data_IF_570935109092
#
_entry.id   IF_570935109092
#
_cell.length_a   1.000
_cell.length_b   1.000
_cell.length_c   1.000
_cell.angle_alpha   90.00
_cell.angle_beta   90.00
_cell.angle_gamma   90.00
#
_symmetry.space_group_name_H-M   'P 1'
#
loop_
_entity.id
_entity.type
_entity.pdbx_description
1 polymer ?
#
# COMPACT_ATOMS: atom_id res chain seq x y z
N UNK A 1 -5.05 -16.07 9.53
CA UNK A 1 -4.67 -14.93 10.64
C UNK A 1 -3.51 -15.09 12.02
N UNK A 2 -3.49 -16.30 11.71
CA UNK A 2 -2.18 -16.33 12.69
C UNK A 2 -1.21 -16.20 13.46
N UNK A 3 -0.55 -15.27 12.91
CA UNK A 3 0.56 -14.32 13.09
C UNK A 3 0.31 -13.43 14.51
N UNK A 4 -0.96 -12.38 13.94
CA UNK A 4 -0.94 -11.40 15.01
C UNK A 4 -1.58 -12.08 16.31
N UNK A 5 -2.21 -13.23 16.58
CA UNK A 5 -3.22 -14.04 17.40
C UNK A 5 -1.72 -14.79 18.68
N UNK A 6 -1.08 -15.62 17.38
CA UNK A 6 0.37 -16.68 17.83
C UNK A 6 1.46 -16.24 18.28
N UNK A 7 1.75 -14.88 17.59
CA UNK A 7 3.00 -14.50 17.79
C UNK A 7 3.27 -12.91 18.33
N UNK A 8 2.89 -12.19 17.52
CA UNK A 8 2.54 -10.74 17.27
C UNK A 8 1.95 -10.26 19.14
N UNK A 9 1.07 -10.72 19.06
CA UNK A 9 0.69 -10.14 20.60
C UNK A 9 1.21 -10.86 21.85
N UNK A 10 1.37 -11.98 21.43
CA UNK A 10 2.67 -12.83 22.61
C UNK A 10 3.59 -11.96 23.20
N UNK A 11 4.20 -11.70 21.91
CA UNK A 11 5.40 -10.72 22.31
C UNK A 11 5.71 -9.22 22.55
N UNK A 12 4.36 -8.97 22.21
CA UNK A 12 3.55 -7.71 22.86
C UNK A 12 3.45 -7.39 24.17
N UNK A 13 2.76 -8.65 24.65
CA UNK A 13 2.25 -9.06 26.36
C UNK A 13 4.00 -9.44 26.93
N UNK A 14 4.69 -10.64 26.72
CA UNK A 14 6.09 -10.59 26.92
C UNK A 14 6.92 -9.34 27.13
N UNK A 15 6.74 -8.23 26.06
CA UNK A 15 7.30 -6.95 26.05
C UNK A 15 6.81 -5.77 27.26
N UNK A 16 5.76 -6.38 27.48
CA UNK A 16 4.96 -5.39 28.70
C UNK A 16 4.98 -3.79 28.41
N UNK A 17 5.21 -3.41 29.47
CA UNK A 17 5.85 -1.59 29.00
C UNK A 17 6.95 -1.11 28.53
N UNK A 18 7.53 -1.74 28.26
CA UNK A 18 9.13 -1.58 27.85
C UNK A 18 9.01 -1.06 26.05
N UNK A 19 9.11 0.28 26.01
CA UNK A 19 9.40 0.68 25.15
C UNK A 19 10.12 -0.18 24.02
N UNK A 20 11.44 -0.13 24.32
CA UNK A 20 12.37 -0.64 23.51
C UNK A 20 12.36 -2.26 22.75
N UNK A 21 11.48 -3.14 24.08
CA UNK A 21 11.50 -4.38 23.54
C UNK A 21 10.23 -4.41 22.46
N UNK A 22 9.27 -3.56 22.86
CA UNK A 22 7.90 -3.30 22.13
C UNK A 22 8.49 -3.18 20.36
N UNK A 23 9.29 -2.23 20.52
CA UNK A 23 10.05 -1.66 19.18
C UNK A 23 10.76 -3.16 18.39
N UNK A 24 11.95 -3.52 19.12
CA UNK A 24 12.56 -4.89 19.24
C UNK A 24 11.01 -5.56 18.33
N UNK A 25 10.20 -5.75 18.51
CA UNK A 25 9.06 -6.51 17.91
C UNK A 25 8.47 -6.02 16.41
N UNK A 26 8.63 -4.88 16.47
CA UNK A 26 8.33 -4.65 15.23
C UNK A 26 9.68 -5.23 14.16
N UNK A 27 10.72 -4.32 14.59
CA UNK A 27 11.84 -5.21 13.87
C UNK A 27 12.12 -6.26 13.56
N UNK A 28 11.85 -7.63 14.56
CA UNK A 28 12.03 -8.56 14.46
C UNK A 28 11.06 -9.36 13.29
N UNK A 29 9.85 -8.42 13.34
CA UNK A 29 8.03 -9.03 12.94
C UNK A 29 8.20 -8.29 11.10
N UNK A 30 9.14 -7.55 11.21
CA UNK A 30 9.39 -7.15 9.64
C UNK A 30 9.26 -7.76 8.54
N UNK A 31 9.59 -8.56 8.27
CA UNK A 31 9.60 -9.66 7.41
C UNK A 31 8.03 -9.99 7.66
N UNK A 32 7.88 -10.24 8.09
CA UNK A 32 6.74 -11.68 8.18
C UNK A 32 5.07 -10.52 8.10
N UNK A 33 5.75 -8.95 8.86
CA UNK A 33 4.98 -8.14 8.03
C UNK A 33 4.52 -8.17 6.83
N UNK A 34 5.55 -7.39 6.05
CA UNK A 34 5.95 -7.51 4.77
C UNK A 34 5.19 -8.43 3.84
N UNK A 35 5.60 -9.80 3.72
CA UNK A 35 5.05 -11.19 3.18
C UNK A 35 3.38 -11.21 3.48
N UNK A 36 2.96 -11.10 4.47
CA UNK A 36 1.23 -11.22 5.07
C UNK A 36 0.82 -9.61 4.40
N UNK A 37 1.19 -8.55 4.71
CA UNK A 37 0.30 -7.75 4.14
C UNK A 37 0.45 -7.74 2.69
N UNK A 38 1.72 -7.71 1.84
CA UNK A 38 1.53 -7.59 0.36
C UNK A 38 0.75 -8.70 -0.37
N UNK A 39 0.31 -9.98 0.12
CA UNK A 39 -0.42 -11.22 -0.28
C UNK A 39 -1.85 -10.44 0.17
N UNK A 40 -2.06 -9.84 1.13
CA UNK A 40 -3.22 -9.49 1.35
C UNK A 40 -3.91 -8.04 0.51
N UNK A 41 -3.09 -7.32 0.51
CA UNK A 41 -3.51 -6.02 -0.32
C UNK A 41 -3.32 -6.47 -1.38
N UNK A 42 -2.31 -7.38 -2.25
CA UNK A 42 -2.64 -7.55 -4.14
C UNK A 42 -4.12 -8.44 -4.00
N UNK A 43 -4.23 -9.12 -3.34
CA UNK A 43 -5.58 -9.77 -3.52
C UNK A 43 -7.00 -9.03 -3.25
N UNK A 44 -7.09 -7.78 -2.27
CA UNK A 44 -7.82 -7.30 -1.62
C UNK A 44 -8.70 -6.80 -2.74
N UNK A 45 -8.14 -6.42 -4.12
CA UNK A 45 -9.06 -5.43 -5.01
C UNK A 45 -10.30 -6.46 -5.76
N UNK A 46 -9.22 -7.86 -6.10
CA UNK A 46 -9.96 -9.05 -6.72
C UNK A 46 -11.38 -9.53 -5.64
N UNK A 47 -10.75 -9.60 -4.38
CA UNK A 47 -12.17 -9.73 -3.39
C UNK A 47 -12.99 -8.94 -3.41
N UNK A 48 -12.82 -7.77 -3.36
CA UNK A 48 -13.95 -6.80 -3.53
C UNK A 48 -14.89 -6.56 -4.56
N UNK A 49 -13.91 -6.51 -5.76
CA UNK A 49 -15.34 -6.98 -7.37
C UNK A 49 -16.16 -7.98 -6.89
N UNK A 50 -15.02 -9.43 -6.33
CA UNK A 50 -15.85 -10.58 -6.35
C UNK A 50 -17.00 -10.00 -5.64
N UNK A 51 -17.00 -9.50 -4.67
CA UNK A 51 -17.71 -9.45 -3.33
C UNK A 51 -18.84 -8.34 -4.03
N UNK A 52 -18.48 -7.33 -4.71
CA UNK A 52 -19.69 -6.47 -5.29
C UNK A 52 -20.39 -6.72 -6.48
N UNK A 53 -20.18 -8.22 -7.76
CA UNK A 53 -20.53 -8.61 -8.19
C UNK A 53 -21.58 -9.47 -7.98
N UNK A 54 -21.06 -10.27 -6.41
CA UNK A 54 -22.23 -11.26 -6.03
C UNK A 54 -23.48 -10.56 -4.63
N UNK A 55 -23.26 -9.50 -4.75
CA UNK A 55 -24.10 -8.67 -4.28
C UNK A 55 -25.58 -8.37 -4.92
N UNK A 56 -25.26 -8.75 -6.39
CA UNK A 56 -26.58 -8.09 -6.76
C UNK A 56 -27.40 -9.69 -7.31
N UNK A 57 -26.55 -10.67 -6.31
CA UNK A 57 -27.15 -12.46 -6.21
C UNK A 57 -27.32 -12.19 -4.97
N UNK A 58 -28.95 -12.02 -5.28
CA UNK A 58 -30.13 -12.12 -4.07
C UNK A 58 -29.65 -12.93 -3.42
N UNK A 59 -29.34 -14.49 -3.31
CA UNK A 59 -29.27 -15.49 -2.66
C UNK A 59 -27.56 -15.16 -1.53
N UNK A 60 -26.66 -14.64 -2.14
CA UNK A 60 -25.57 -14.54 -1.83
C UNK A 60 -25.60 -13.43 -0.73
N UNK A 61 -26.26 -12.20 -1.41
CA UNK A 61 -26.13 -11.17 -0.29
C UNK A 61 -27.15 -11.43 0.85
N UNK A 62 -28.20 -12.07 0.54
CA UNK A 62 -28.89 -13.17 2.15
C UNK A 62 -28.34 -13.70 2.58
N UNK A 63 -26.84 -14.58 1.67
CA UNK A 63 -26.18 -15.23 3.28
C UNK A 63 -25.09 -14.30 3.64
N UNK A 64 -24.97 -13.58 3.07
CA UNK A 64 -23.96 -12.73 4.01
C UNK A 64 -24.61 -11.84 5.05
N UNK A 65 -25.61 -11.30 5.04
CA UNK A 65 -26.63 -10.48 5.90
C UNK A 65 -26.47 -11.67 6.93
N UNK A 66 -27.50 -12.93 6.69
CA UNK A 66 -27.40 -13.97 7.80
C UNK A 66 -26.30 -14.28 8.95
N UNK A 67 -25.41 -14.22 7.98
CA UNK A 67 -23.90 -14.79 8.27
C UNK A 67 -23.66 -13.25 9.50
N UNK A 68 -23.74 -12.08 9.23
CA UNK A 68 -23.57 -11.05 9.62
C UNK A 68 -24.34 -10.92 11.11
N UNK A 69 -25.93 -11.31 11.12
CA UNK A 69 -26.92 -11.38 12.05
C UNK A 69 -26.78 -12.12 13.09
N UNK A 70 -26.32 -13.28 12.98
CA UNK A 70 -25.59 -14.51 13.19
C UNK A 70 -24.00 -14.50 14.30
N UNK A 71 -23.48 -13.77 13.77
CA UNK A 71 -22.38 -13.35 14.72
C UNK A 71 -22.47 -11.77 15.40
N UNK A 72 -23.71 -11.69 15.26
CA UNK A 72 -23.91 -10.19 16.02
C UNK A 72 -22.93 -8.82 15.89
N UNK A 73 -22.57 -9.32 14.52
CA UNK A 73 -21.82 -7.84 13.69
C UNK A 73 -22.69 -6.64 13.44
N UNK A 74 -22.10 -5.40 14.22
CA UNK A 74 -22.44 -4.04 13.79
C UNK A 74 -22.18 -3.69 12.51
N UNK A 75 -21.08 -3.82 11.91
CA UNK A 75 -20.65 -3.67 10.49
C UNK A 75 -20.47 -4.79 9.64
N UNK A 76 -20.65 -4.21 8.18
CA UNK A 76 -20.60 -5.03 6.97
C UNK A 76 -19.51 -5.79 7.13
N UNK A 77 -19.07 -7.25 6.13
CA UNK A 77 -18.23 -7.71 6.03
C UNK A 77 -17.12 -6.84 5.51
N UNK A 78 -17.64 -6.02 4.44
CA UNK A 78 -16.71 -5.36 3.89
C UNK A 78 -15.39 -4.09 5.26
N UNK A 79 -16.12 -3.62 5.52
CA UNK A 79 -15.65 -3.11 6.77
C UNK A 79 -14.38 -3.79 7.46
N UNK A 80 -14.31 -5.15 7.71
CA UNK A 80 -14.18 -6.03 8.26
C UNK A 80 -12.70 -6.40 7.49
N UNK A 81 -13.03 -6.41 6.33
CA UNK A 81 -12.16 -6.77 5.23
C UNK A 81 -11.18 -5.96 4.62
N UNK A 82 -11.18 -4.50 5.66
CA UNK A 82 -10.50 -2.75 5.73
C UNK A 82 -9.82 -3.36 6.59
N UNK A 83 -9.82 -3.87 7.90
CA UNK A 83 -9.28 -3.68 9.10
C UNK A 83 -7.70 -4.33 8.81
N UNK A 84 -7.21 -5.07 7.85
CA UNK A 84 -5.56 -5.04 7.80
C UNK A 84 -4.91 -4.58 7.08
N UNK A 85 -5.74 -3.78 6.43
CA UNK A 85 -4.69 -2.37 5.84
C UNK A 85 -4.53 -1.22 6.74
N UNK A 86 -5.58 -0.96 7.42
CA UNK A 86 -5.67 -0.21 8.15
C UNK A 86 -4.76 -0.98 9.58
N UNK A 87 -5.13 -1.62 9.81
CA UNK A 87 -3.85 -2.34 11.27
C UNK A 87 -2.26 -1.82 10.34
N UNK A 88 -1.78 -1.94 9.50
CA UNK A 88 -0.73 -1.99 9.41
C UNK A 88 0.06 -0.03 9.02
N UNK A 89 -1.07 0.39 8.23
CA UNK A 89 -0.69 1.89 8.39
C UNK A 89 -0.69 2.79 9.50
N UNK A 90 -1.33 2.44 10.79
CA UNK A 90 -1.44 2.55 12.11
C UNK A 90 -0.21 2.35 12.40
N UNK A 91 0.20 0.92 12.46
CA UNK A 91 1.59 0.85 12.82
C UNK A 91 2.38 2.95 13.12
N UNK A 92 2.86 2.54 11.89
CA UNK A 92 3.71 4.06 12.04
C UNK A 92 3.23 5.29 12.93
N UNK A 93 2.00 5.15 12.96
CA UNK A 93 1.12 6.46 13.71
C UNK A 93 1.25 6.38 14.94
N UNK A 94 1.34 5.12 15.33
CA UNK A 94 1.45 4.65 16.74
C UNK A 94 3.19 4.78 17.41
N UNK A 95 3.88 4.64 16.33
CA UNK A 95 5.08 4.86 16.53
C UNK A 95 5.34 6.02 16.94
N UNK A 96 5.03 6.65 15.78
CA UNK A 96 5.05 8.49 16.55
C UNK A 96 4.30 8.79 17.57
N UNK A 97 3.35 8.50 18.12
CA UNK A 97 2.78 9.22 19.44
C UNK A 97 3.91 8.53 19.96
N UNK A 98 4.32 7.55 20.56
CA UNK A 98 5.45 6.65 21.61
C UNK A 98 6.67 7.76 21.03
N UNK A 99 7.12 7.91 20.46
CA UNK A 99 7.85 9.05 19.68
C UNK A 99 7.92 9.96 20.50
N UNK A 100 6.82 10.83 20.77
CA UNK A 100 6.16 12.01 21.36
C UNK A 100 6.49 11.97 23.06
N UNK A 101 6.34 10.92 23.71
CA UNK A 101 6.51 10.40 25.26
C UNK A 101 7.16 10.01 25.55
N UNK A 102 8.40 8.99 25.07
CA UNK A 102 8.95 8.42 25.27
C UNK A 102 10.47 9.43 25.79
N UNK A 103 10.97 8.55 26.53
CA UNK A 103 12.17 9.36 27.15
C UNK A 103 13.15 9.04 25.93
N UNK A 104 14.44 9.61 26.76
CA UNK A 104 15.80 10.04 25.49
C UNK A 104 16.45 8.93 25.06
N UNK A 105 16.45 7.98 26.14
CA UNK A 105 17.12 6.30 26.35
C UNK A 105 16.31 5.45 24.74
N UNK A 106 14.96 5.67 24.87
CA UNK A 106 14.14 4.97 23.91
C UNK A 106 13.86 5.79 22.66
N UNK A 107 14.22 6.91 22.60
CA UNK A 107 14.05 7.63 21.06
C UNK A 107 14.76 6.91 19.58
N UNK A 108 15.83 6.86 19.92
CA UNK A 108 16.70 5.94 19.24
C UNK A 108 16.13 4.68 18.24
N UNK A 109 15.56 3.84 19.53
CA UNK A 109 14.73 2.54 19.22
C UNK A 109 13.21 2.94 18.32
N UNK A 110 12.81 3.75 19.16
CA UNK A 110 11.67 4.43 18.21
C UNK A 110 11.09 4.88 16.95
N UNK A 111 13.02 5.63 16.47
CA UNK A 111 12.81 5.95 15.38
C UNK A 111 13.16 5.21 14.73
N UNK A 112 14.02 3.93 14.76
CA UNK A 112 14.35 2.75 14.01
C UNK A 112 13.17 1.99 13.77
N UNK A 113 12.36 1.71 14.60
CA UNK A 113 11.49 0.83 14.72
C UNK A 113 10.40 1.78 13.74
N UNK A 114 9.93 3.33 13.68
CA UNK A 114 8.98 4.33 12.78
C UNK A 114 9.78 4.42 10.93
N UNK A 115 11.52 4.31 10.99
CA UNK A 115 11.31 4.17 10.15
C UNK A 115 11.14 3.00 9.23
N UNK A 116 11.14 1.71 10.08
CA UNK A 116 11.22 0.42 9.62
C UNK A 116 9.81 0.23 9.08
N UNK A 117 9.01 0.74 9.51
CA UNK A 117 7.47 0.45 9.78
C UNK A 117 7.00 1.87 8.42
N UNK A 118 7.70 2.84 8.34
CA UNK A 118 7.52 3.44 7.19
C UNK A 118 7.79 3.25 5.77
N UNK A 119 9.47 2.55 5.71
CA UNK A 119 9.58 1.72 4.67
C UNK A 119 9.29 0.34 4.03
N UNK A 120 8.34 -0.14 5.12
CA UNK A 120 7.73 -1.52 4.91
C UNK A 120 6.23 -1.18 4.40
N UNK A 121 5.49 -0.01 4.39
CA UNK A 121 4.83 0.49 4.11
C UNK A 121 5.16 1.28 2.28
N UNK A 122 6.03 1.89 2.54
CA UNK A 122 6.71 2.13 1.27
C UNK A 122 6.99 1.22 0.21
N UNK A 123 7.33 -0.18 0.48
CA UNK A 123 7.43 -1.28 -0.42
C UNK A 123 6.14 -1.67 -0.63
N UNK A 124 5.36 -2.28 -0.18
CA UNK A 124 4.00 -2.59 0.12
C UNK A 124 2.98 -1.73 -1.00
N UNK A 125 3.29 0.13 -1.33
CA UNK A 125 2.84 0.66 -1.89
C UNK A 125 3.17 0.27 -3.61
N UNK A 126 4.84 0.58 -3.20
CA UNK A 126 5.25 0.37 -4.45
C UNK A 126 4.97 -1.08 -5.38
N UNK A 127 5.12 -1.58 -4.23
CA UNK A 127 4.70 -3.58 -4.96
C UNK A 127 2.74 -3.55 -5.87
N UNK A 128 1.90 -3.09 -4.92
CA UNK A 128 0.81 -2.67 -5.65
C UNK A 128 0.70 -1.58 -6.98
N UNK A 129 1.08 -0.57 -7.02
CA UNK A 129 1.57 0.21 -8.15
C UNK A 129 2.48 -0.53 -9.27
N UNK A 130 3.46 -1.20 -9.37
CA UNK A 130 4.06 -2.15 -10.53
C UNK A 130 3.16 -2.89 -10.98
N UNK A 131 2.28 -3.70 -10.09
CA UNK A 131 1.10 -4.58 -10.78
C UNK A 131 0.07 -4.21 -11.99
N UNK A 132 0.50 -2.20 -11.93
CA UNK A 132 -0.89 -1.94 -12.55
C UNK A 132 -0.04 -1.52 -13.90
N UNK A 133 1.58 -1.00 -14.23
CA UNK A 133 1.94 -0.63 -14.70
C UNK A 133 2.83 -1.65 -16.14
N UNK A 134 2.78 -1.51 -16.84
CA UNK A 134 2.75 -1.68 -18.75
C UNK A 134 3.75 -1.55 -19.19
N UNK A 135 4.32 -2.11 -20.12
CA UNK A 135 5.36 -1.69 -21.21
C UNK A 135 6.51 -0.63 -20.73
N UNK A 136 7.15 -1.11 -19.26
CA UNK A 136 7.92 -0.62 -18.54
C UNK A 136 9.55 -1.50 -19.72
N UNK A 137 10.20 -0.90 -20.18
CA UNK A 137 11.62 -1.55 -20.54
C UNK A 137 12.61 -1.51 -19.46
N UNK A 138 12.47 -2.39 -18.32
CA UNK A 138 13.69 -2.66 -17.25
C UNK A 138 12.84 -3.04 -16.28
N UNK A 139 13.55 -3.65 -14.76
CA UNK A 139 13.02 -4.11 -13.88
C UNK A 139 12.88 -2.73 -12.88
N UNK A 140 10.84 -3.18 -12.76
CA UNK A 140 10.31 -1.75 -12.11
C UNK A 140 11.07 -1.92 -10.70
N UNK A 141 11.52 -3.57 -9.87
CA UNK A 141 11.73 -3.49 -8.76
C UNK A 141 12.97 -2.59 -8.33
N UNK A 142 13.69 -2.80 -9.60
CA UNK A 142 14.83 -1.69 -8.99
C UNK A 142 14.79 -0.14 -9.01
N UNK A 143 13.73 0.29 -9.30
CA UNK A 143 13.40 1.88 -9.18
C UNK A 143 12.98 2.09 -7.72
N UNK A 144 13.33 1.41 -6.77
CA UNK A 144 13.03 1.72 -5.47
C UNK A 144 11.31 2.07 -4.94
N UNK A 145 11.52 2.63 -3.89
CA UNK A 145 10.47 3.44 -3.41
C UNK A 145 9.25 4.45 -4.31
N UNK A 146 8.09 3.90 -4.32
CA UNK A 146 7.31 4.59 -4.94
C UNK A 146 6.79 6.19 -4.20
N UNK A 147 7.45 7.32 -4.31
CA UNK A 147 7.37 8.54 -3.40
C UNK A 147 6.05 9.63 -3.49
N UNK A 148 5.82 9.27 -5.08
CA UNK A 148 4.52 10.11 -5.28
C UNK A 148 4.13 10.12 -6.81
N UNK A 149 2.84 9.96 -7.01
CA UNK A 149 1.95 9.46 -8.02
C UNK A 149 0.78 10.74 -8.40
N UNK A 150 0.90 11.26 -9.39
CA UNK A 150 -0.69 12.06 -9.72
C UNK A 150 -1.19 12.21 -11.03
N UNK A 151 -1.70 12.56 -11.94
CA UNK A 151 -2.44 12.83 -13.08
C UNK A 151 -1.88 14.24 -13.08
N UNK A 152 -1.59 14.30 -14.44
CA UNK A 152 -0.93 16.01 -14.79
C UNK A 152 -0.82 16.34 -16.26
N UNK A 153 -1.14 17.71 -16.94
CA UNK A 153 -0.86 17.81 -18.24
C UNK A 153 0.48 18.26 -18.44
N UNK A 154 0.93 17.56 -19.26
CA UNK A 154 2.24 17.52 -19.86
C UNK A 154 2.50 18.39 -20.93
N UNK A 155 3.23 19.25 -21.52
CA UNK A 155 3.48 19.93 -22.56
C UNK A 155 5.07 20.04 -22.76
N UNK A 156 5.34 19.26 -23.99
CA UNK A 156 6.47 18.93 -24.08
C UNK A 156 7.24 20.44 -25.20
N UNK A 157 8.36 21.16 -24.89
CA UNK A 157 8.52 21.78 -25.63
C UNK A 157 9.15 21.58 -27.23
N UNK A 158 8.68 22.26 -28.46
CA UNK A 158 10.01 21.93 -29.57
C UNK A 158 11.36 23.27 -29.65
N UNK A 159 12.09 23.17 -29.00
CA UNK A 159 13.05 24.21 -29.58
C UNK A 159 13.33 24.54 -31.01
N UNK A 160 12.77 24.19 -31.72
CA UNK A 160 13.04 24.45 -33.03
C UNK A 160 11.85 25.49 -33.62
N UNK A 161 10.42 25.24 -33.21
CA UNK A 161 9.71 26.21 -33.37
C UNK A 161 9.13 27.56 -32.19
N UNK A 162 9.97 27.18 -31.16
CA UNK A 162 10.25 28.06 -29.89
C UNK A 162 8.35 27.91 -29.53
N UNK A 163 7.47 26.62 -29.69
CA UNK A 163 6.16 26.56 -29.22
C UNK A 163 6.12 25.19 -28.23
N UNK A 164 5.21 25.38 -27.84
CA UNK A 164 4.82 24.47 -26.92
C UNK A 164 3.82 23.49 -27.29
N UNK A 165 3.87 22.16 -27.51
CA UNK A 165 3.17 21.15 -28.10
C UNK A 165 1.67 21.10 -27.27
N UNK A 166 0.47 20.36 -27.66
CA UNK A 166 -0.56 20.34 -27.24
C UNK A 166 -0.23 19.41 -25.82
N UNK A 167 -1.51 19.54 -24.49
CA UNK A 167 -1.13 19.21 -23.41
C UNK A 167 -1.33 17.27 -23.64
N UNK A 168 -0.69 17.06 -22.88
CA UNK A 168 -0.70 15.17 -23.12
C UNK A 168 -1.19 14.79 -21.68
N UNK A 169 -2.44 14.35 -21.23
CA UNK A 169 -2.55 13.74 -19.81
C UNK A 169 -1.69 12.79 -19.56
N UNK A 170 -1.16 12.95 -18.38
CA UNK A 170 -0.21 11.83 -18.34
C UNK A 170 -0.53 11.42 -16.68
N UNK A 171 -0.30 9.95 -16.01
CA UNK A 171 0.05 9.51 -14.97
C UNK A 171 1.62 9.92 -14.21
N UNK A 172 1.89 10.52 -13.41
CA UNK A 172 2.84 10.12 -13.18
C UNK A 172 3.16 9.39 -11.72
N UNK A 173 4.76 8.94 -11.95
CA UNK A 173 5.17 7.75 -11.01
C UNK A 173 6.27 8.03 -10.51
N UNK A 174 6.57 8.41 -9.54
CA UNK A 174 8.26 9.13 -9.19
C UNK A 174 8.34 7.93 -7.79
N UNK A 175 9.56 7.58 -8.23
CA UNK A 175 10.25 6.19 -7.86
C UNK A 175 11.49 7.16 -7.43
N UNK A 176 12.33 6.61 -6.21
CA UNK A 176 13.36 6.70 -6.13
C UNK A 176 14.31 6.69 -6.91
N UNK A 177 14.43 5.76 -7.55
CA UNK A 177 15.46 5.78 -9.03
C UNK A 177 14.92 6.30 -9.78
N UNK A 178 14.17 7.17 -10.27
CA UNK A 178 13.41 8.02 -11.77
C UNK A 178 12.15 8.27 -11.23
N UNK A 179 11.33 9.28 -12.25
CA UNK A 179 10.24 9.55 -12.75
C UNK A 179 9.67 8.71 -14.15
N UNK A 180 8.67 8.04 -13.88
CA UNK A 180 7.93 7.18 -14.93
C UNK A 180 6.79 8.67 -14.98
N UNK A 181 6.26 8.68 -16.85
CA UNK A 181 5.15 8.87 -17.11
C UNK A 181 4.34 7.80 -17.96
N UNK A 182 3.20 7.95 -17.54
CA UNK A 182 2.54 6.74 -17.98
C UNK A 182 1.19 7.17 -18.60
N UNK A 183 0.52 6.59 -19.54
CA UNK A 183 -0.50 7.12 -19.82
C UNK A 183 -1.84 5.60 -19.36
N UNK A 184 -2.86 6.40 -18.89
CA UNK A 184 -4.16 5.83 -17.99
C UNK A 184 -4.50 4.86 -19.35
N UNK A 185 -4.70 3.85 -18.91
CA UNK A 185 -6.11 2.77 -19.84
C UNK A 185 -7.00 2.45 -19.35
N UNK A 186 -8.25 1.88 -19.55
CA UNK A 186 -9.01 0.89 -19.06
C UNK A 186 -8.85 -0.48 -20.39
N UNK A 187 -9.25 -1.18 -19.31
CA UNK A 187 -9.28 -2.53 -20.16
C UNK A 187 -11.08 -3.39 -19.78
N UNK A 188 -11.66 -3.72 -20.71
CA UNK A 188 -13.21 -4.00 -20.26
C UNK A 188 -12.95 -5.13 -19.67
N UNK A 189 -12.76 -5.74 -18.19
CA UNK A 189 -12.64 -6.64 -17.79
C UNK A 189 -13.41 -6.60 -16.60
N UNK A 190 -14.17 -7.22 -15.68
CA UNK A 190 -14.76 -6.75 -14.49
C UNK A 190 -13.76 -6.25 -13.45
N UNK A 191 -12.84 -6.77 -13.12
CA UNK A 191 -11.68 -6.97 -11.86
C UNK A 191 -10.11 -6.29 -11.54
N UNK A 192 -9.90 -5.65 -13.28
CA UNK A 192 -9.22 -4.96 -13.52
C UNK A 192 -8.94 -3.72 -14.54
N UNK A 193 -9.89 -2.55 -13.85
CA UNK A 193 -10.76 -2.04 -14.67
C UNK A 193 -9.36 -1.05 -15.60
N UNK A 194 -8.13 -0.50 -14.56
CA UNK A 194 -7.20 0.46 -15.26
C UNK A 194 -5.80 -0.04 -15.38
N UNK A 195 -5.39 0.49 -16.36
CA UNK A 195 -3.36 0.47 -16.34
C UNK A 195 -2.93 0.84 -16.93
N UNK A 196 -1.53 1.34 -16.23
CA UNK A 196 -0.93 2.45 -16.89
C UNK A 196 0.14 1.79 -17.49
N UNK A 197 -0.02 2.55 -18.79
CA UNK A 197 1.08 2.04 -19.73
C UNK A 197 1.79 2.83 -20.02
N UNK A 198 3.27 2.78 -19.39
CA UNK A 198 4.45 3.18 -19.66
C UNK A 198 4.76 3.89 -21.08
N UNK A 199 5.25 5.69 -21.28
CA UNK A 199 5.52 6.08 -22.64
C UNK A 199 6.59 6.89 -22.12
N UNK A 200 7.16 7.52 -20.95
CA UNK A 200 8.55 7.74 -20.92
C UNK A 200 9.33 7.63 -19.36
N UNK A 201 10.64 7.88 -19.46
CA UNK A 201 11.52 7.45 -18.23
C UNK A 201 12.13 8.82 -18.58
N UNK A 202 12.13 9.54 -16.75
CA UNK A 202 13.49 10.20 -16.80
C UNK A 202 14.06 9.93 -15.30
N UNK A 203 15.14 8.99 -15.58
CA UNK A 203 16.48 8.44 -15.09
C UNK A 203 16.97 8.95 -13.80
N UNK A 204 16.73 9.15 -12.10
CA UNK A 204 17.50 10.09 -11.56
C UNK A 204 18.84 9.70 -11.27
N UNK A 205 19.65 11.22 -11.92
CA UNK A 205 21.17 10.87 -11.74
C UNK A 205 21.60 11.19 -10.86
N UNK A 206 22.37 10.11 -10.37
CA UNK A 206 23.96 10.62 -9.16
C UNK A 206 24.86 11.63 -9.85
#
# INVERSE_FOLDING_TARGET
MNFHNNYLLADFLAAGNSIIEICQCFLNHRNKFLQLYHRYCRNKPLGEALRREQQSDGVIAKFFAECQKRAGHPLPLSAYLLKPVQRITKYQLLLKEVHRHCGDQAKPHVDEALSSMLDLLAQLNTAMHQLHIAGFVGDLSQMGALRFQNECDIYTFKKRTRRLNKAQRRQLFLFDGGLLFCKKRSQSVPYASEYYEHKLSIPHRH
#
